data_IF_318445635998
#
_entry.id   IF_318445635998
#
_cell.length_a   1.000
_cell.length_b   1.000
_cell.length_c   1.000
_cell.angle_alpha   90.00
_cell.angle_beta   90.00
_cell.angle_gamma   90.00
#
_symmetry.space_group_name_H-M   'P 1'
#
loop_
_entity.id
_entity.type
_entity.pdbx_description
1 polymer ?
#
# COMPACT_ATOMS: atom_id res chain seq x y z
N UNK A 1 9.45 -6.24 8.10
CA UNK A 1 8.32 -5.79 7.59
C UNK A 1 7.49 -6.06 6.24
N UNK A 2 8.66 -6.31 5.22
CA UNK A 2 7.12 -6.12 4.14
C UNK A 2 6.29 -7.66 4.29
N UNK A 3 6.86 -8.81 4.71
CA UNK A 3 5.70 -9.47 5.19
C UNK A 3 4.61 -9.23 5.22
N UNK A 4 4.72 -8.36 6.42
CA UNK A 4 3.23 -8.51 6.83
C UNK A 4 1.82 -7.77 6.26
N UNK A 5 2.44 -6.45 5.40
CA UNK A 5 2.00 -5.57 4.82
C UNK A 5 1.56 -6.42 3.69
N UNK A 6 2.35 -7.22 3.25
CA UNK A 6 1.78 -8.09 1.77
C UNK A 6 0.46 -9.22 2.36
N UNK A 7 0.62 -9.96 3.48
CA UNK A 7 0.14 -10.66 4.35
C UNK A 7 -1.27 -9.77 4.32
N UNK A 8 -1.55 -8.07 4.95
CA UNK A 8 -2.37 -8.24 5.60
C UNK A 8 -3.61 -7.77 4.16
N UNK A 9 -2.52 -6.97 2.53
CA UNK A 9 -3.22 -6.66 1.63
C UNK A 9 -3.96 -7.58 0.73
N UNK A 10 -3.60 -9.22 0.86
CA UNK A 10 -3.59 -10.47 0.50
C UNK A 10 -5.09 -10.63 1.19
N UNK A 11 -5.45 -10.65 2.81
CA UNK A 11 -6.21 -10.69 3.36
C UNK A 11 -7.20 -10.14 3.50
N UNK A 12 -7.08 -8.82 3.18
CA UNK A 12 -8.18 -7.58 2.61
C UNK A 12 -8.55 -7.85 1.54
N UNK A 13 -8.31 -8.55 0.54
CA UNK A 13 -8.50 -8.35 -0.59
C UNK A 13 -9.67 -10.34 -0.28
N UNK A 14 -8.75 -11.41 -0.38
CA UNK A 14 -9.54 -12.63 0.36
C UNK A 14 -11.16 -12.18 0.48
N UNK A 15 -10.61 -11.44 2.18
CA UNK A 15 -12.11 -11.27 2.71
C UNK A 15 -13.09 -9.96 1.98
N UNK A 16 -12.67 -9.69 0.82
CA UNK A 16 -13.54 -8.62 -0.39
C UNK A 16 -14.27 -7.31 0.43
N UNK A 17 -12.81 -7.27 1.51
CA UNK A 17 -13.01 -5.74 1.98
C UNK A 17 -12.90 -4.54 1.22
N UNK A 18 -12.22 -4.81 0.48
CA UNK A 18 -11.52 -3.76 -0.68
C UNK A 18 -10.86 -4.72 -2.44
N UNK A 19 -11.92 -4.09 -3.06
CA UNK A 19 -10.99 -4.77 -4.43
C UNK A 19 -9.60 -4.51 -4.50
N UNK A 20 -8.73 -5.51 -5.35
CA UNK A 20 -7.40 -4.90 -5.78
C UNK A 20 -7.08 -3.70 -6.47
N UNK A 21 -8.06 -3.13 -7.32
CA UNK A 21 -8.22 -2.24 -7.87
C UNK A 21 -8.10 -0.79 -7.21
N UNK A 22 -8.87 -0.80 -6.22
CA UNK A 22 -9.37 0.31 -5.15
C UNK A 22 -8.19 0.09 -4.27
N UNK A 23 -7.17 -0.67 -3.49
CA UNK A 23 -6.29 -0.60 -3.16
C UNK A 23 -5.27 -0.16 -4.17
N UNK A 24 -5.15 -0.62 -5.31
CA UNK A 24 -4.03 0.21 -5.88
C UNK A 24 -4.00 1.52 -6.33
N UNK A 25 -5.43 1.85 -6.12
CA UNK A 25 -5.96 3.72 -6.74
C UNK A 25 -5.82 4.24 -5.31
N UNK A 26 -6.08 3.61 -4.20
CA UNK A 26 -5.60 4.53 -2.63
C UNK A 26 -4.34 4.80 -2.28
N UNK A 27 -3.67 3.65 -2.61
CA UNK A 27 -1.83 3.81 -2.57
C UNK A 27 -1.59 4.87 -3.83
N UNK A 28 -1.60 4.43 -4.21
CA UNK A 28 -1.05 5.35 -5.84
C UNK A 28 -1.85 7.24 -5.50
N UNK A 29 -2.63 7.01 -5.19
CA UNK A 29 -3.11 8.47 -4.81
C UNK A 29 -2.89 9.31 -3.34
N UNK A 30 -2.23 8.29 -2.83
CA UNK A 30 -2.08 8.69 -1.08
C UNK A 30 -1.18 9.90 -1.04
N UNK A 31 -1.30 11.06 -0.55
CA UNK A 31 -0.23 12.13 -0.09
C UNK A 31 0.05 12.26 1.03
N UNK A 32 0.03 12.24 1.67
CA UNK A 32 0.72 12.45 3.38
C UNK A 32 1.42 13.83 3.63
N UNK A 33 0.97 15.21 3.34
CA UNK A 33 1.72 16.38 3.85
C UNK A 33 1.82 16.57 2.11
N UNK A 34 1.83 17.67 1.85
CA UNK A 34 1.29 18.20 0.52
C UNK A 34 2.70 18.73 -0.31
N UNK A 35 3.47 18.86 0.68
CA UNK A 35 5.26 19.79 0.07
C UNK A 35 6.10 18.37 0.43
N UNK A 36 5.61 17.23 1.24
CA UNK A 36 7.01 15.72 1.67
C UNK A 36 6.75 15.04 0.43
N UNK A 37 7.46 15.13 -0.73
CA UNK A 37 7.67 14.26 -1.91
C UNK A 37 8.69 12.78 -1.28
N UNK A 38 9.50 13.15 0.03
CA UNK A 38 9.89 11.78 0.18
C UNK A 38 8.88 10.89 0.96
N UNK A 39 7.37 11.66 1.64
CA UNK A 39 6.83 10.10 2.38
C UNK A 39 5.63 9.90 1.45
N UNK A 40 6.22 9.62 0.51
CA UNK A 40 5.47 8.47 -0.24
C UNK A 40 5.24 7.08 -0.58
N UNK A 41 4.00 6.31 -0.39
CA UNK A 41 4.38 4.82 -0.97
C UNK A 41 4.29 4.46 -2.01
N UNK A 42 5.19 3.50 -2.37
CA UNK A 42 5.69 2.81 -3.43
C UNK A 42 4.35 3.09 -4.64
N UNK A 43 5.05 3.24 -6.08
CA UNK A 43 3.82 3.14 -7.16
C UNK A 43 3.54 1.48 -6.74
N UNK A 44 1.98 1.16 -7.34
CA UNK A 44 1.92 -0.07 -6.38
C UNK A 44 1.34 -0.24 -7.48
N UNK A 45 0.96 -1.57 -8.06
CA UNK A 45 0.49 -2.41 -9.19
C UNK A 45 -0.48 -3.96 -8.64
N UNK A 46 -1.61 -3.42 -9.52
CA UNK A 46 -2.70 -4.95 -8.40
C UNK A 46 -2.03 -6.17 -8.21
N UNK A 47 -1.56 -6.35 -9.46
CA UNK A 47 -0.45 -7.91 -9.30
C UNK A 47 0.78 -7.57 -7.88
N UNK A 48 1.13 -6.82 -7.55
CA UNK A 48 1.91 -6.61 -6.29
C UNK A 48 1.25 -6.97 -4.82
N UNK A 49 0.03 -7.04 -4.68
CA UNK A 49 -0.79 -7.09 -3.59
C UNK A 49 -0.66 -8.51 -3.59
N UNK A 50 -1.01 -9.66 -4.21
CA UNK A 50 -0.37 -11.36 -4.40
C UNK A 50 1.36 -11.39 -4.71
N UNK A 51 2.14 -10.25 -4.48
CA UNK A 51 3.87 -10.97 -4.63
C UNK A 51 3.97 -10.23 -3.01
N UNK A 52 5.24 -11.58 -2.73
CA UNK A 52 5.61 -11.86 -1.28
C UNK A 52 6.35 -10.20 -0.75
N UNK A 53 6.85 -9.80 -2.37
CA UNK A 53 8.06 -8.30 -2.13
C UNK A 53 7.01 -7.38 -2.79
N UNK A 54 6.98 -6.36 -1.65
CA UNK A 54 6.08 -4.99 -2.02
C UNK A 54 7.29 -4.58 -2.99
N UNK A 55 6.85 -3.82 -3.82
CA UNK A 55 8.16 -2.82 -4.47
C UNK A 55 8.68 -1.14 -3.75
N UNK A 56 9.79 -0.58 -4.86
CA UNK A 56 10.13 0.25 -4.09
C UNK A 56 10.88 0.59 -3.19
N UNK A 57 11.68 1.35 -2.47
CA UNK A 57 12.85 1.46 -1.47
C UNK A 57 12.44 1.47 -0.29
N UNK A 58 13.62 1.66 0.73
CA UNK A 58 12.91 1.10 2.07
C UNK A 58 11.88 1.68 3.13
N UNK A 59 12.31 3.50 2.67
CA UNK A 59 11.59 4.43 3.08
C UNK A 59 9.97 4.62 2.27
N UNK A 60 10.11 4.05 1.26
CA UNK A 60 8.61 3.85 0.27
C UNK A 60 7.70 2.83 1.19
N UNK A 61 8.22 1.30 1.54
CA UNK A 61 7.72 0.77 1.94
C UNK A 61 7.48 0.84 3.69
N UNK A 62 8.26 1.68 4.02
CA UNK A 62 8.11 2.18 5.40
C UNK A 62 6.88 2.89 5.28
N UNK A 63 6.86 3.75 4.60
CA UNK A 63 5.43 4.76 4.61
C UNK A 63 4.27 3.88 4.24
N UNK A 64 4.35 2.93 3.16
CA UNK A 64 3.13 1.97 3.57
C UNK A 64 2.69 1.69 4.20
N UNK A 65 3.67 1.26 4.91
CA UNK A 65 3.26 -0.07 6.11
C UNK A 65 2.58 1.21 7.17
N UNK A 66 3.53 2.30 7.60
CA UNK A 66 2.71 3.25 8.68
C UNK A 66 1.40 3.16 8.23
N UNK A 67 1.03 4.12 7.02
CA UNK A 67 0.10 4.84 6.37
C UNK A 67 -1.04 3.82 6.14
N UNK A 68 -0.67 2.59 5.91
CA UNK A 68 -1.76 1.43 5.42
C UNK A 68 -3.04 1.87 6.21
N UNK A 69 -3.15 1.86 7.48
CA UNK A 69 -4.95 2.04 7.64
C UNK A 69 -5.89 3.43 7.60
N UNK A 70 -4.97 4.77 7.26
CA UNK A 70 -5.32 5.58 6.68
C UNK A 70 -5.48 5.68 5.38
N UNK A 71 -5.04 5.04 4.64
CA UNK A 71 -5.11 4.82 2.81
C UNK A 71 -6.14 3.77 2.59
N UNK A 72 -6.51 3.25 3.84
CA UNK A 72 -7.63 2.09 3.21
C UNK A 72 -9.29 2.56 3.95
N UNK A 73 -8.87 3.43 5.00
CA UNK A 73 -10.06 4.25 5.50
C UNK A 73 -10.76 4.80 4.70
N UNK A 74 -9.72 6.03 4.28
CA UNK A 74 -10.16 6.89 3.09
C UNK A 74 -10.77 6.16 1.28
#
# INVERSE_FOLDING_TARGET
MPKLTSCLLHTIVSTRLCSAVQICQRINTFAYGTNDKRNRPPVFKEKDIFDKRIPGKAMEKYCLFINLPFILLD
#
